data_IF_281280849256
#
_entry.id   IF_281280849256
#
_cell.length_a   1.000
_cell.length_b   1.000
_cell.length_c   1.000
_cell.angle_alpha   90.00
_cell.angle_beta   90.00
_cell.angle_gamma   90.00
#
_symmetry.space_group_name_H-M   'P 1'
#
loop_
_entity.id
_entity.type
_entity.pdbx_description
1 polymer ?
#
# COMPACT_ATOMS: atom_id res chain seq x y z
N UNK A 1 -21.79 -4.56 -6.10
CA UNK A 1 -20.45 -5.04 -6.58
C UNK A 1 -19.58 -5.03 -5.22
N UNK A 2 -18.57 -5.74 -5.06
CA UNK A 2 -18.04 -5.48 -3.83
C UNK A 2 -16.50 -4.59 -4.04
N UNK A 3 -16.90 -3.14 -3.69
CA UNK A 3 -16.00 -2.39 -3.44
C UNK A 3 -14.47 -2.32 -2.57
N UNK A 4 -14.45 -3.52 -2.06
CA UNK A 4 -13.51 -3.27 -0.71
C UNK A 4 -12.48 -3.79 -2.03
N UNK A 5 -12.12 -4.96 -3.16
CA UNK A 5 -11.33 -5.55 -3.73
C UNK A 5 -10.54 -3.71 -4.98
N UNK A 6 -11.21 -3.69 -5.39
CA UNK A 6 -10.54 -1.93 -6.15
C UNK A 6 -10.64 -1.25 -5.02
N UNK A 7 -10.73 -0.68 -3.84
CA UNK A 7 -10.08 0.34 -3.09
C UNK A 7 -8.80 -0.56 -2.25
N UNK A 8 -8.92 -2.08 -2.49
CA UNK A 8 -7.04 -2.33 -1.59
C UNK A 8 -6.55 -2.23 -2.84
N UNK A 9 -6.79 -1.94 -4.45
CA UNK A 9 -5.45 -2.22 -5.18
C UNK A 9 -5.20 -0.67 -5.16
N UNK A 10 -6.38 0.47 -5.45
CA UNK A 10 -5.81 1.63 -5.49
C UNK A 10 -5.29 1.88 -4.14
N UNK A 11 -5.05 1.59 -3.35
CA UNK A 11 -4.23 1.98 -1.77
C UNK A 11 -3.15 1.68 -1.94
N UNK A 12 -3.53 0.23 -2.55
CA UNK A 12 -1.52 -0.83 -2.62
C UNK A 12 -0.71 0.24 -3.67
N UNK A 13 -1.34 0.16 -4.41
CA UNK A 13 -0.76 1.19 -5.82
C UNK A 13 -0.47 2.63 -5.49
N UNK A 14 -1.05 3.12 -4.55
CA UNK A 14 -0.79 4.59 -3.94
C UNK A 14 0.33 4.36 -2.82
N UNK A 15 0.27 3.43 -2.03
CA UNK A 15 1.41 3.21 -1.10
C UNK A 15 2.40 3.08 -2.04
N UNK A 16 2.69 2.17 -2.31
CA UNK A 16 3.80 2.19 -3.39
C UNK A 16 4.51 2.76 -4.49
N UNK A 17 3.65 3.85 -5.25
CA UNK A 17 4.00 4.97 -5.86
C UNK A 17 4.48 6.09 -4.68
N UNK A 18 3.73 5.99 -3.40
CA UNK A 18 4.47 7.22 -2.13
C UNK A 18 6.02 6.45 -1.65
N UNK A 19 6.22 5.29 -1.84
CA UNK A 19 7.34 4.62 -1.21
C UNK A 19 8.68 4.88 -2.93
N UNK A 20 7.97 4.55 -3.92
CA UNK A 20 8.67 5.16 -5.31
C UNK A 20 9.45 6.07 -5.08
N UNK A 21 8.55 7.32 -4.98
CA UNK A 21 8.61 8.89 -4.86
C UNK A 21 9.45 9.17 -3.76
N UNK A 22 9.60 8.72 -2.49
CA UNK A 22 10.32 8.53 -1.32
C UNK A 22 12.01 7.86 -2.05
N UNK A 23 12.00 7.16 -2.39
CA UNK A 23 13.49 6.33 -3.13
C UNK A 23 13.96 7.19 -4.27
N UNK A 24 13.41 8.02 -4.81
CA UNK A 24 13.80 8.90 -5.62
C UNK A 24 14.09 10.33 -5.23
N UNK A 25 13.62 10.30 -3.86
CA UNK A 25 13.75 12.15 -3.41
C UNK A 25 14.11 12.15 -1.95
N UNK A 26 14.28 10.90 -1.30
CA UNK A 26 15.12 10.83 0.06
C UNK A 26 16.24 11.49 0.41
N UNK A 27 17.17 12.08 -0.61
CA UNK A 27 18.65 12.42 -0.85
C UNK A 27 17.89 14.32 -0.65
N UNK A 28 16.64 14.61 -1.27
CA UNK A 28 16.40 15.49 -1.29
C UNK A 28 15.64 16.70 -0.59
N UNK A 29 14.80 15.83 -0.14
CA UNK A 29 13.95 16.17 1.05
C UNK A 29 13.86 15.30 2.34
N UNK A 30 14.61 16.24 3.77
CA UNK A 30 14.51 15.06 5.38
C UNK A 30 12.30 14.58 5.74
N UNK A 31 12.87 13.98 4.52
CA UNK A 31 11.18 12.97 4.54
C UNK A 31 11.58 12.06 6.09
N UNK A 32 10.18 12.34 7.13
CA UNK A 32 10.65 11.53 8.13
C UNK A 32 10.52 9.89 8.01
N UNK A 33 11.08 9.41 9.15
CA UNK A 33 10.85 7.51 9.04
C UNK A 33 9.25 7.64 9.03
N UNK A 34 8.29 8.20 9.88
CA UNK A 34 7.29 8.38 10.13
C UNK A 34 6.17 8.18 8.26
N UNK A 35 6.52 8.65 7.78
CA UNK A 35 6.28 8.43 6.38
C UNK A 35 6.51 7.07 5.86
N UNK A 36 7.62 6.36 6.10
CA UNK A 36 8.14 5.48 5.30
C UNK A 36 7.51 4.07 6.21
N UNK A 37 6.86 4.46 7.75
CA UNK A 37 5.78 3.31 8.34
C UNK A 37 4.50 3.44 7.64
N UNK A 38 4.03 5.20 7.48
CA UNK A 38 3.02 4.66 7.28
C UNK A 38 2.49 4.50 5.85
N UNK A 39 3.38 4.83 4.76
CA UNK A 39 3.22 3.88 3.38
C UNK A 39 3.45 2.27 4.08
N UNK A 40 4.72 1.87 4.42
CA UNK A 40 4.36 0.43 4.27
C UNK A 40 3.56 -0.43 5.48
N UNK A 41 2.92 0.46 6.35
CA UNK A 41 1.42 -0.19 6.69
C UNK A 41 0.33 0.03 5.91
N UNK A 42 0.26 0.56 5.02
CA UNK A 42 -1.23 0.74 4.05
C UNK A 42 -0.66 -0.19 3.06
N UNK A 43 0.58 -0.47 2.22
CA UNK A 43 0.41 -1.84 1.84
C UNK A 43 1.03 -2.86 2.38
N UNK A 44 1.25 -3.00 3.53
CA UNK A 44 0.88 -4.58 4.21
C UNK A 44 -0.62 -4.79 4.44
N UNK A 45 -1.65 -3.60 4.82
CA UNK A 45 -3.02 -3.88 5.07
C UNK A 45 -4.00 -4.67 3.86
N UNK A 46 -3.25 -3.17 2.31
CA UNK A 46 -3.63 -3.68 1.18
C UNK A 46 -3.26 -4.88 0.26
N UNK A 47 -2.58 -5.53 1.05
CA UNK A 47 -1.77 -6.76 0.81
C UNK A 47 -2.14 -8.05 1.36
N UNK A 48 -2.18 -8.09 2.59
CA UNK A 48 -3.13 -8.64 3.04
C UNK A 48 -5.08 -9.11 3.33
N UNK A 49 -5.44 -7.76 3.08
CA UNK A 49 -6.61 -7.68 2.72
C UNK A 49 -7.14 -8.46 1.22
N UNK A 50 -5.77 -8.10 0.55
CA UNK A 50 -6.31 -8.78 -1.26
C UNK A 50 -5.85 -10.46 -0.98
N UNK A 51 -4.93 -10.60 -0.48
CA UNK A 51 -4.65 -12.32 0.24
C UNK A 51 -6.09 -12.91 0.87
N UNK A 52 -6.09 -12.32 1.51
CA UNK A 52 -7.58 -13.12 2.33
C UNK A 52 -8.75 -12.77 1.58
N UNK A 53 -8.74 -11.73 0.96
CA UNK A 53 -9.89 -11.93 -0.90
C UNK A 53 -9.78 -13.09 -1.46
N UNK A 54 -8.07 -13.84 -1.98
CA UNK A 54 -8.41 -14.29 -2.83
C UNK A 54 -8.91 -15.56 -1.79
N UNK A 55 -8.04 -15.91 -0.57
CA UNK A 55 -8.75 -17.49 -0.23
C UNK A 55 -10.30 -17.37 0.08
N UNK A 56 -10.93 -16.20 0.66
CA UNK A 56 -12.55 -16.66 0.71
C UNK A 56 -13.19 -16.81 -0.85
N UNK A 57 -12.71 -16.73 -1.95
CA UNK A 57 -12.96 -16.68 -3.34
C UNK A 57 -12.93 -17.99 -3.79
N UNK A 58 -11.78 -18.82 -3.12
CA UNK A 58 -11.81 -20.31 -3.21
C UNK A 58 -12.35 -21.51 -2.57
N UNK A 59 -13.71 -21.07 -1.82
CA UNK A 59 -14.64 -22.13 -0.93
C UNK A 59 -15.74 -21.77 -1.41
#
# INVERSE_FOLDING_TARGET
MNFVKPLLWINLLGSLGALLVYAFTFNTFNYRDDFLVLAGLFAAVSALGLLLLKTSNQS
#
